data_IF_279730230631
#
_entry.id   IF_279730230631
#
_cell.length_a   1.000
_cell.length_b   1.000
_cell.length_c   1.000
_cell.angle_alpha   90.00
_cell.angle_beta   90.00
_cell.angle_gamma   90.00
#
_symmetry.space_group_name_H-M   'P 1'
#
loop_
_entity.id
_entity.type
_entity.pdbx_description
1 polymer ?
#
# COMPACT_ATOMS: atom_id res chain seq x y z
N UNK A 1 26.29 -15.71 -15.94
CA UNK A 1 25.45 -15.46 -16.92
C UNK A 1 24.57 -14.08 -16.91
N UNK A 2 25.80 -13.07 -16.30
CA UNK A 2 25.41 -11.64 -15.94
C UNK A 2 25.77 -10.88 -16.14
N UNK A 3 27.13 -10.76 -17.30
CA UNK A 3 27.80 -9.92 -17.70
C UNK A 3 27.19 -8.85 -18.45
N UNK A 4 25.96 -8.79 -18.16
CA UNK A 4 25.46 -8.11 -19.79
C UNK A 4 24.52 -6.75 -19.17
N UNK A 5 24.89 -6.44 -17.89
CA UNK A 5 23.87 -6.00 -17.22
C UNK A 5 23.99 -4.25 -16.73
N UNK A 6 25.84 -4.02 -17.73
CA UNK A 6 26.05 -2.94 -17.52
C UNK A 6 25.63 -1.45 -18.58
N UNK A 7 25.03 -0.35 -17.60
CA UNK A 7 24.34 0.59 -18.05
C UNK A 7 23.10 0.16 -18.73
N UNK A 8 22.47 -0.40 -17.85
CA UNK A 8 20.89 -0.71 -17.87
C UNK A 8 20.30 0.33 -16.94
N UNK A 9 19.39 1.47 -17.77
CA UNK A 9 19.06 2.69 -16.61
C UNK A 9 17.74 2.14 -16.63
N UNK A 10 16.55 1.15 -17.42
CA UNK A 10 15.50 1.30 -16.81
C UNK A 10 14.77 -0.53 -16.53
N UNK A 11 14.52 -1.42 -15.86
CA UNK A 11 14.04 -2.48 -15.67
C UNK A 11 13.19 -2.87 -15.08
N UNK A 12 12.22 -3.50 -16.53
CA UNK A 12 10.35 -3.59 -16.49
C UNK A 12 10.47 -5.35 -16.59
N UNK A 13 9.90 -5.78 -15.40
CA UNK A 13 9.84 -7.59 -15.27
C UNK A 13 8.33 -7.37 -14.47
N UNK A 14 7.69 -8.98 -15.73
CA UNK A 14 6.41 -9.36 -14.96
C UNK A 14 6.60 -10.59 -14.02
N UNK A 15 6.31 -10.55 -12.92
CA UNK A 15 6.62 -11.96 -12.28
C UNK A 15 5.09 -12.60 -11.61
N UNK A 16 5.15 -13.80 -12.03
CA UNK A 16 3.87 -14.76 -11.28
C UNK A 16 3.97 -15.31 -10.16
N UNK A 17 3.16 -14.49 -9.54
CA UNK A 17 3.14 -14.79 -8.03
C UNK A 17 1.58 -15.62 -7.36
N UNK A 18 0.85 -15.36 -8.33
CA UNK A 18 -0.74 -15.67 -7.97
C UNK A 18 -1.06 -17.33 -8.50
N UNK A 19 -1.31 -17.69 -9.14
CA UNK A 19 -1.84 -18.51 -10.23
C UNK A 19 -1.62 -19.86 -9.93
N UNK A 20 0.42 -20.40 -10.02
CA UNK A 20 0.79 -21.98 -10.45
C UNK A 20 0.83 -22.18 -9.65
N UNK A 21 1.22 -21.40 -8.39
CA UNK A 21 2.13 -22.42 -6.98
C UNK A 21 1.41 -22.62 -6.13
N UNK A 22 1.95 -23.56 -5.48
CA UNK A 22 1.13 -24.06 -3.74
C UNK A 22 1.75 -23.47 -3.00
N UNK A 23 1.26 -22.70 -1.87
CA UNK A 23 1.57 -21.77 -1.10
C UNK A 23 2.90 -22.25 -0.54
N UNK A 24 3.39 -23.02 -0.23
CA UNK A 24 4.90 -23.74 -0.39
C UNK A 24 6.48 -23.04 -1.14
N UNK A 25 5.49 -23.31 -2.01
CA UNK A 25 6.35 -22.77 -3.57
C UNK A 25 6.14 -21.01 -4.02
N UNK A 26 4.97 -20.57 -3.71
CA UNK A 26 4.51 -19.00 -3.57
C UNK A 26 5.75 -18.61 -2.58
N UNK A 27 6.23 -18.79 -1.20
CA UNK A 27 7.12 -18.60 -0.31
C UNK A 27 8.15 -18.22 -0.74
N UNK A 28 9.01 -19.62 -1.31
CA UNK A 28 10.02 -20.00 -1.79
C UNK A 28 10.58 -19.14 -3.37
N UNK A 29 10.01 -19.20 -3.90
CA UNK A 29 9.72 -17.91 -5.31
C UNK A 29 10.10 -16.52 -4.41
N UNK A 30 8.79 -15.94 -3.66
CA UNK A 30 9.55 -14.42 -3.45
C UNK A 30 10.52 -14.86 -2.61
N UNK A 31 10.65 -15.31 -1.68
CA UNK A 31 12.03 -15.29 -1.04
C UNK A 31 13.48 -15.39 -2.17
N UNK A 32 13.25 -16.31 -2.94
CA UNK A 32 14.11 -16.14 -3.69
C UNK A 32 14.18 -14.85 -5.06
N UNK A 33 13.13 -14.20 -4.82
CA UNK A 33 13.03 -13.13 -5.78
C UNK A 33 13.63 -11.72 -4.99
N UNK A 34 13.04 -11.94 -3.68
CA UNK A 34 13.89 -10.97 -3.06
C UNK A 34 15.22 -11.10 -2.53
N UNK A 35 15.48 -11.88 -2.85
CA UNK A 35 17.39 -12.07 -2.62
C UNK A 35 18.08 -12.43 -3.75
N UNK A 36 17.36 -11.74 -5.13
CA UNK A 36 18.06 -11.47 -6.05
C UNK A 36 17.72 -10.39 -6.78
N UNK A 37 17.41 -9.56 -5.93
CA UNK A 37 17.11 -7.74 -6.41
C UNK A 37 18.15 -7.19 -6.09
N UNK A 38 18.97 -7.51 -5.14
CA UNK A 38 20.21 -6.82 -5.69
C UNK A 38 21.66 -6.90 -6.61
N UNK A 39 20.98 -7.83 -7.40
CA UNK A 39 21.85 -8.27 -8.54
C UNK A 39 21.33 -6.83 -9.63
N UNK A 40 20.38 -6.33 -9.87
CA UNK A 40 19.90 -5.37 -10.27
C UNK A 40 20.97 -3.82 -10.08
N UNK A 41 21.45 -3.63 -11.39
CA UNK A 41 22.65 -2.59 -11.33
C UNK A 41 22.41 -1.53 -10.51
N UNK A 42 23.10 -0.90 -9.72
CA UNK A 42 23.17 0.63 -9.62
C UNK A 42 22.73 1.66 -10.91
N UNK A 43 23.29 1.50 -12.17
CA UNK A 43 22.83 2.33 -13.22
C UNK A 43 21.53 2.09 -13.37
N UNK A 44 20.47 1.72 -13.07
CA UNK A 44 19.32 0.93 -12.81
C UNK A 44 18.58 2.90 -12.46
N UNK A 45 18.04 3.49 -12.96
CA UNK A 45 16.86 4.80 -12.72
C UNK A 45 15.51 4.35 -12.47
N UNK A 46 15.09 3.54 -12.98
CA UNK A 46 13.65 2.98 -12.91
C UNK A 46 13.09 1.83 -13.13
N UNK A 47 12.70 1.18 -12.10
CA UNK A 47 12.06 0.00 -12.01
C UNK A 47 10.74 -0.55 -11.71
N UNK A 48 9.85 -0.90 -13.13
CA UNK A 48 8.79 -1.44 -13.00
C UNK A 48 8.70 -2.98 -12.56
N UNK A 49 7.73 -3.37 -11.75
CA UNK A 49 7.49 -4.78 -11.96
C UNK A 49 6.10 -4.68 -11.81
N UNK A 50 5.03 -5.35 -12.66
CA UNK A 50 3.46 -6.51 -12.61
C UNK A 50 3.88 -7.79 -11.96
N UNK A 51 2.79 -7.79 -11.04
CA UNK A 51 2.74 -9.38 -10.19
C UNK A 51 1.53 -9.94 -10.47
N UNK A 52 1.24 -10.96 -11.16
CA UNK A 52 0.07 -11.82 -11.29
C UNK A 52 -0.84 -11.56 -10.00
N UNK A 53 -2.05 -11.41 -9.76
CA UNK A 53 -3.16 -11.24 -8.84
C UNK A 53 -2.99 -12.85 -8.43
N UNK A 54 -3.37 -12.91 -7.21
CA UNK A 54 -4.33 -14.38 -7.04
C UNK A 54 -5.55 -14.20 -7.50
N UNK A 55 -6.05 -14.99 -7.90
CA UNK A 55 -7.38 -15.22 -8.42
C UNK A 55 -8.56 -15.72 -7.31
N UNK A 56 -8.01 -16.04 -6.52
CA UNK A 56 -8.90 -16.43 -5.15
C UNK A 56 -8.78 -14.77 -4.45
N UNK A 57 -8.42 -13.69 -4.80
CA UNK A 57 -8.35 -12.40 -4.52
C UNK A 57 -8.80 -12.16 -3.04
N UNK A 58 -9.65 -11.90 -2.35
CA UNK A 58 -9.61 -11.81 -0.87
C UNK A 58 -9.24 -13.22 -0.24
N UNK A 59 -9.17 -14.06 -0.76
CA UNK A 59 -9.26 -15.55 -0.50
C UNK A 59 -7.70 -16.09 -0.54
N UNK A 60 -6.85 -15.41 -1.16
CA UNK A 60 -5.14 -15.28 -1.27
C UNK A 60 -4.71 -16.57 -0.35
N UNK A 61 -3.96 -16.92 -1.00
CA UNK A 61 -2.75 -17.46 0.12
C UNK A 61 -1.54 -16.78 0.95
N UNK A 62 -1.58 -16.98 1.85
CA UNK A 62 0.10 -16.11 2.22
C UNK A 62 1.05 -16.16 1.50
N UNK A 63 1.42 -15.08 1.20
CA UNK A 63 2.97 -15.15 0.35
C UNK A 63 3.87 -15.32 1.26
N UNK A 64 4.08 -14.96 2.58
CA UNK A 64 4.73 -15.40 3.44
C UNK A 64 4.34 -16.07 4.69
N UNK A 65 5.07 -17.04 5.84
CA UNK A 65 5.09 -17.64 6.93
C UNK A 65 5.16 -16.83 7.85
N UNK A 66 4.06 -16.10 8.49
CA UNK A 66 4.65 -15.46 9.95
C UNK A 66 5.04 -16.41 10.87
N UNK A 67 6.18 -15.91 11.71
CA UNK A 67 6.63 -14.87 12.07
C UNK A 67 7.90 -14.38 10.87
N UNK A 68 8.20 -15.10 9.93
CA UNK A 68 8.78 -14.56 8.86
C UNK A 68 8.70 -13.54 8.53
N UNK A 69 9.77 -12.93 7.40
CA UNK A 69 9.96 -11.59 7.46
C UNK A 69 9.52 -11.65 5.76
N UNK A 70 9.12 -10.78 4.98
CA UNK A 70 8.95 -10.27 4.25
C UNK A 70 9.94 -10.18 3.30
N UNK A 71 10.99 -11.42 2.79
CA UNK A 71 12.09 -10.81 1.90
C UNK A 71 12.06 -10.10 0.66
N UNK A 72 10.79 -10.32 -0.35
CA UNK A 72 10.72 -10.00 -0.83
C UNK A 72 10.18 -8.57 -0.81
N UNK A 73 9.22 -7.76 -0.09
CA UNK A 73 9.53 -6.69 0.73
C UNK A 73 10.75 -5.85 0.81
N UNK A 74 11.41 -6.36 1.51
CA UNK A 74 12.47 -6.46 1.91
C UNK A 74 13.65 -5.72 1.05
N UNK A 75 13.95 -7.02 -0.09
CA UNK A 75 14.56 -6.71 -1.51
C UNK A 75 14.12 -5.54 -2.03
N UNK A 76 12.59 -5.44 -2.56
CA UNK A 76 12.17 -4.17 -3.06
C UNK A 76 12.89 -3.47 -1.83
N UNK A 77 12.83 -2.93 -0.32
CA UNK A 77 13.02 -1.44 -0.43
C UNK A 77 14.61 -1.87 -0.38
N UNK A 78 15.34 -2.18 0.22
CA UNK A 78 16.88 -2.14 -0.20
C UNK A 78 17.57 -1.56 -1.62
N UNK A 79 16.68 -2.46 -2.85
CA UNK A 79 17.05 -2.45 -4.19
C UNK A 79 16.51 -0.57 -4.38
N UNK A 80 15.08 -0.42 -4.22
CA UNK A 80 14.56 1.18 -4.44
C UNK A 80 15.72 1.85 -3.68
N UNK A 81 16.54 2.20 -2.72
CA UNK A 81 17.10 3.14 -2.35
C UNK A 81 18.12 3.50 -3.15
N UNK A 82 18.30 3.38 -4.16
CA UNK A 82 19.51 3.65 -5.24
C UNK A 82 18.78 4.08 -6.58
N UNK A 83 17.24 4.02 -6.57
CA UNK A 83 15.77 4.43 -7.57
C UNK A 83 15.50 5.71 -7.65
N UNK A 84 15.41 6.34 -8.40
CA UNK A 84 14.53 7.38 -8.52
C UNK A 84 13.44 7.06 -9.49
N UNK A 85 12.64 5.88 -9.76
CA UNK A 85 10.95 5.60 -9.98
C UNK A 85 10.65 4.27 -9.15
N UNK A 86 10.17 4.32 -8.59
CA UNK A 86 9.49 2.72 -8.68
C UNK A 86 8.01 2.37 -9.17
N UNK A 87 7.60 1.24 -9.69
CA UNK A 87 6.01 1.25 -10.02
C UNK A 87 6.05 0.04 -9.83
N UNK A 88 4.96 -0.64 -8.80
CA UNK A 88 4.78 -1.65 -8.69
C UNK A 88 2.99 -2.09 -8.70
N UNK A 89 3.29 -3.27 -9.40
CA UNK A 89 1.10 -3.35 -9.46
C UNK A 89 1.30 -4.92 -8.98
N UNK A 90 0.08 -5.28 -8.61
CA UNK A 90 -0.76 -6.35 -7.66
C UNK A 90 0.28 -6.93 -6.78
N UNK A 91 1.11 -6.60 -6.46
CA UNK A 91 1.87 -7.07 -5.31
C UNK A 91 0.77 -7.10 -3.94
N UNK A 92 1.18 -8.29 -3.30
CA UNK A 92 1.22 -8.56 -1.80
C UNK A 92 1.91 -7.94 -1.19
N UNK A 93 2.21 -6.96 -0.21
CA UNK A 93 3.29 -5.96 0.65
C UNK A 93 3.19 -6.31 1.94
N UNK A 94 4.10 -6.14 2.72
CA UNK A 94 4.38 -5.65 4.34
C UNK A 94 4.57 -4.47 4.12
N UNK A 95 4.72 -4.04 5.50
CA UNK A 95 4.94 -3.08 5.96
C UNK A 95 6.13 -2.55 5.68
N UNK A 96 7.10 -3.71 5.80
CA UNK A 96 8.77 -3.93 5.70
C UNK A 96 8.92 -3.32 4.33
N UNK A 97 8.09 -3.38 3.23
CA UNK A 97 8.55 -2.54 1.93
C UNK A 97 9.19 -1.10 2.02
N UNK A 98 8.48 -0.15 3.46
CA UNK A 98 8.69 0.97 3.71
C UNK A 98 9.86 0.93 4.90
N UNK A 99 9.48 0.17 5.64
CA UNK A 99 10.35 0.51 7.22
C UNK A 99 10.73 -0.85 7.64
N UNK A 100 12.12 -0.94 8.26
CA UNK A 100 12.17 -1.93 8.83
C UNK A 100 11.74 -2.41 10.27
N UNK A 101 11.13 -3.64 10.80
CA UNK A 101 10.28 -4.07 11.66
C UNK A 101 11.26 -4.03 13.04
N UNK A 102 10.57 -3.99 13.86
CA UNK A 102 11.41 -4.01 15.06
C UNK A 102 12.33 -5.12 15.04
N UNK A 103 11.77 -6.55 14.62
CA UNK A 103 12.80 -7.76 14.81
C UNK A 103 13.89 -7.90 13.76
N UNK A 104 13.68 -6.57 12.69
CA UNK A 104 14.64 -6.64 11.91
C UNK A 104 16.11 -5.49 12.65
N UNK A 105 17.08 -6.13 12.63
CA UNK A 105 18.63 -5.48 12.90
C UNK A 105 19.06 -4.80 11.64
N UNK A 106 18.55 -3.76 11.50
CA UNK A 106 18.58 -3.10 10.24
C UNK A 106 18.48 -1.42 9.94
N UNK A 107 19.74 -1.23 9.67
CA UNK A 107 19.81 0.47 10.32
C UNK A 107 18.07 1.37 9.54
N UNK A 108 18.02 2.39 9.77
CA UNK A 108 16.60 3.48 8.56
C UNK A 108 17.22 3.94 7.75
N UNK A 109 16.12 2.97 6.43
CA UNK A 109 16.85 3.04 4.89
C UNK A 109 16.32 4.49 4.58
N UNK A 110 17.32 4.76 3.45
CA UNK A 110 17.50 6.27 3.00
C UNK A 110 17.27 6.65 1.27
N UNK A 111 16.60 6.96 0.61
CA UNK A 111 16.14 7.10 -0.35
C UNK A 111 16.62 8.69 -0.91
N UNK A 112 17.99 9.09 -1.42
CA UNK A 112 18.68 10.13 -1.47
C UNK A 112 18.08 10.67 -2.91
N UNK A 113 17.58 9.89 -3.98
CA UNK A 113 16.65 10.16 -5.35
C UNK A 113 15.53 9.71 -5.97
N UNK A 114 15.24 8.64 -4.82
CA UNK A 114 13.74 8.49 -5.20
C UNK A 114 12.48 9.66 -5.34
N UNK A 115 12.10 9.98 -6.79
CA UNK A 115 11.28 11.07 -6.96
C UNK A 115 9.98 10.62 -7.27
N UNK A 116 9.85 9.05 -7.63
CA UNK A 116 8.47 8.44 -7.46
C UNK A 116 7.88 7.42 -7.13
N UNK A 117 7.44 7.25 -6.63
CA UNK A 117 6.78 5.83 -5.44
C UNK A 117 5.47 5.37 -6.56
N UNK A 118 5.26 4.37 -7.19
CA UNK A 118 3.60 3.88 -7.38
C UNK A 118 3.70 2.40 -7.17
N UNK A 119 2.64 2.60 -6.22
CA UNK A 119 1.92 0.73 -5.54
C UNK A 119 0.49 0.68 -5.91
N UNK A 120 0.15 0.13 -7.05
CA UNK A 120 -1.08 -0.82 -6.65
C UNK A 120 -0.69 -2.15 -5.59
N UNK A 121 -1.37 -2.38 -4.66
CA UNK A 121 -1.39 -3.57 -4.15
C UNK A 121 -2.68 -4.08 -3.29
N UNK A 122 -2.63 -5.65 -3.19
CA UNK A 122 -3.66 -6.87 -2.91
C UNK A 122 -4.29 -6.02 -1.62
N UNK A 123 -5.78 -6.94 -1.68
CA UNK A 123 -6.28 -6.15 0.05
C UNK A 123 -5.76 -7.01 0.96
N UNK A 124 -5.00 -7.97 0.92
CA UNK A 124 -4.04 -8.70 2.00
C UNK A 124 -3.15 -8.17 2.14
N UNK A 125 -2.12 -8.25 3.07
CA UNK A 125 -1.02 -8.26 3.25
C UNK A 125 -0.27 -9.55 2.74
N UNK A 126 0.99 -9.42 2.96
CA UNK A 126 2.18 -11.07 2.41
C UNK A 126 1.83 -12.12 3.45
N UNK A 127 1.73 -11.42 4.88
CA UNK A 127 1.35 -12.37 5.89
C UNK A 127 -0.27 -13.27 5.48
N UNK A 128 -0.74 -12.83 4.70
CA UNK A 128 -2.11 -13.54 4.41
C UNK A 128 -3.36 -12.62 5.54
N UNK A 129 -2.77 -11.70 6.15
CA UNK A 129 -3.28 -10.84 6.83
C UNK A 129 -4.86 -9.93 5.71
N UNK A 130 -5.73 -9.65 6.26
CA UNK A 130 -6.81 -8.88 5.31
C UNK A 130 -6.72 -7.51 5.47
N UNK A 131 -6.90 -6.67 4.86
CA UNK A 131 -6.64 -4.81 4.97
C UNK A 131 -8.27 -4.97 4.71
N UNK A 132 -8.99 -5.60 3.72
CA UNK A 132 -10.52 -5.44 3.71
C UNK A 132 -11.18 -6.91 4.06
N UNK A 133 -12.55 -6.94 4.31
CA UNK A 133 -13.16 -7.74 4.70
C UNK A 133 -14.87 -7.74 4.60
N UNK A 134 -15.40 -8.55 3.98
CA UNK A 134 -16.86 -8.85 4.18
C UNK A 134 -17.67 -8.70 5.70
N UNK A 135 -18.23 -7.63 6.40
CA UNK A 135 -18.86 -7.84 7.51
C UNK A 135 -19.74 -8.69 7.46
N UNK A 136 -19.59 -9.68 7.72
CA UNK A 136 -20.85 -10.60 8.48
C UNK A 136 -21.99 -10.03 9.06
N UNK A 137 -22.83 -9.72 8.66
CA UNK A 137 -24.42 -9.23 9.07
C UNK A 137 -24.36 -9.99 10.40
N UNK A 138 -24.22 -9.79 11.71
CA UNK A 138 -24.65 -10.21 12.73
C UNK A 138 -25.74 -11.06 12.28
N UNK A 139 -25.96 -12.32 12.82
CA UNK A 139 -27.29 -12.90 12.60
C UNK A 139 -28.21 -12.86 13.38
N UNK A 140 -28.89 -11.99 13.37
CA UNK A 140 -29.90 -11.67 14.48
C UNK A 140 -31.18 -11.22 13.80
N UNK A 141 -31.29 -11.63 12.04
CA UNK A 141 -32.86 -11.77 11.82
C UNK A 141 -32.46 -12.64 9.76
N UNK A 142 -32.21 -13.70 10.34
CA UNK A 142 -32.35 -14.15 8.89
C UNK A 142 -33.80 -14.36 9.18
N UNK A 143 -34.78 -13.96 8.48
CA UNK A 143 -36.54 -14.80 8.38
C UNK A 143 -36.08 -15.94 7.38
N UNK A 144 -36.99 -16.84 7.79
CA UNK A 144 -36.86 -18.13 7.02
C UNK A 144 -37.25 -17.76 5.63
N UNK A 145 -36.53 -17.61 4.63
CA UNK A 145 -36.86 -17.06 3.31
C UNK A 145 -37.76 -17.70 2.94
N UNK A 146 -38.96 -17.25 2.29
CA UNK A 146 -40.00 -18.05 1.42
C UNK A 146 -39.99 -17.86 -0.20
N UNK A 147 -39.93 -19.27 -0.22
CA UNK A 147 -39.20 -20.06 -1.55
C UNK A 147 -39.64 -18.68 -3.43
N UNK A 148 -39.36 -17.71 -2.68
CA UNK A 148 -40.45 -17.27 -4.58
C UNK A 148 -40.06 -15.93 -4.87
N UNK A 149 -38.47 -16.28 -5.29
CA UNK A 149 -37.95 -15.50 -6.27
C UNK A 149 -36.57 -15.82 -6.50
N UNK A 150 -36.58 -16.18 -7.55
CA UNK A 150 -35.24 -17.04 -8.00
C UNK A 150 -34.21 -15.98 -9.01
N UNK A 151 -34.67 -14.39 -8.90
CA UNK A 151 -33.60 -13.32 -9.38
C UNK A 151 -33.33 -12.44 -8.30
N UNK A 152 -32.13 -12.26 -8.76
CA UNK A 152 -30.39 -10.93 -8.26
C UNK A 152 -30.35 -10.93 -7.14
N UNK A 153 -29.15 -11.44 -6.57
CA UNK A 153 -28.20 -10.26 -5.88
C UNK A 153 -28.20 -10.11 -4.70
N UNK A 154 -29.34 -10.21 -3.68
CA UNK A 154 -29.29 -9.54 -2.26
C UNK A 154 -28.61 -10.48 -1.34
N UNK A 155 -28.55 -11.67 -1.87
CA UNK A 155 -27.00 -12.62 -0.88
C UNK A 155 -25.67 -11.93 -0.80
N UNK A 156 -25.06 -10.64 -1.16
CA UNK A 156 -24.49 -10.26 -1.01
C UNK A 156 -24.21 -9.18 0.18
N UNK A 157 -25.33 -9.50 1.66
CA UNK A 157 -25.37 -9.29 2.56
C UNK A 157 -23.71 -8.30 3.42
N UNK A 158 -23.20 -8.73 2.99
CA UNK A 158 -22.17 -7.84 3.58
C UNK A 158 -21.37 -6.64 3.39
N UNK A 159 -21.40 -5.35 4.21
CA UNK A 159 -20.59 -4.34 3.83
C UNK A 159 -19.67 -4.50 3.44
N UNK A 160 -18.57 -4.18 2.59
CA UNK A 160 -17.40 -4.11 2.73
C UNK A 160 -16.77 -2.90 3.92
N UNK A 161 -15.42 -3.46 4.35
CA UNK A 161 -15.31 -2.96 5.28
C UNK A 161 -13.57 -3.11 5.55
N UNK A 162 -12.55 -2.30 5.37
CA UNK A 162 -11.36 -2.00 5.79
C UNK A 162 -10.94 -2.24 7.48
N UNK A 163 -9.84 -2.54 7.75
CA UNK A 163 -9.65 -2.83 8.69
C UNK A 163 -8.63 -1.78 8.99
N UNK A 164 -9.14 -0.87 9.78
CA UNK A 164 -8.39 0.08 9.80
C UNK A 164 -7.18 0.30 10.75
N UNK A 165 -7.30 -0.60 11.79
CA UNK A 165 -5.40 -0.67 12.42
C UNK A 165 -4.28 -1.34 11.63
N UNK A 166 -4.90 -2.30 10.89
CA UNK A 166 -3.33 -3.21 9.46
C UNK A 166 -3.67 -1.66 8.66
N UNK A 167 -4.19 -0.89 8.08
CA UNK A 167 -4.00 0.47 6.61
C UNK A 167 -3.15 1.49 8.05
N UNK A 168 -3.39 1.10 9.17
CA UNK A 168 -2.68 2.29 10.00
C UNK A 168 -1.53 2.03 10.17
N UNK A 169 -1.19 0.69 10.21
CA UNK A 169 -0.08 -0.04 10.51
C UNK A 169 0.99 -0.27 9.34
N UNK A 170 0.67 0.03 8.21
CA UNK A 170 1.07 0.22 6.83
C UNK A 170 1.25 1.45 6.86
N UNK A 171 0.26 2.75 7.14
CA UNK A 171 0.75 3.72 6.58
C UNK A 171 1.67 4.31 7.77
N UNK A 172 2.12 3.73 8.78
CA UNK A 172 3.09 4.24 9.67
C UNK A 172 4.23 3.80 9.30
N UNK A 173 4.75 2.96 8.81
CA UNK A 173 5.56 2.13 7.85
C UNK A 173 6.46 3.62 7.05
N UNK A 174 5.10 3.92 5.85
CA UNK A 174 5.13 4.71 4.52
C UNK A 174 5.38 5.93 5.02
N UNK A 175 4.91 6.51 6.64
CA UNK A 175 5.13 8.18 6.85
C UNK A 175 6.93 8.01 7.31
N UNK A 176 7.55 6.78 7.93
CA UNK A 176 8.50 7.18 8.58
C UNK A 176 9.58 6.84 7.15
N UNK A 177 9.20 6.06 6.02
CA UNK A 177 9.80 6.08 5.34
C UNK A 177 10.19 7.59 4.52
N UNK A 178 8.73 8.11 4.20
CA UNK A 178 8.98 9.62 3.58
C UNK A 178 9.72 10.68 4.34
N UNK A 179 9.75 10.48 5.93
CA UNK A 179 10.98 11.36 6.30
C UNK A 179 12.16 11.20 6.02
N UNK A 180 12.92 10.36 5.44
CA UNK A 180 14.03 10.07 4.27
C UNK A 180 14.46 9.71 3.10
N UNK A 181 12.92 10.06 2.13
CA UNK A 181 13.34 10.39 1.21
C UNK A 181 12.97 11.95 0.66
N UNK A 182 14.52 12.59 0.75
CA UNK A 182 14.72 13.63 0.42
C UNK A 182 13.79 14.68 -0.91
N UNK A 183 14.60 13.65 -1.86
CA UNK A 183 13.91 13.91 -3.46
C UNK A 183 12.80 13.12 -3.85
N UNK A 184 11.65 13.15 -2.50
CA UNK A 184 10.33 12.32 -3.46
C UNK A 184 9.48 13.99 -3.42
N UNK A 185 8.61 13.65 -5.25
CA UNK A 185 7.98 14.47 -5.56
C UNK A 185 6.41 13.82 -5.33
N UNK A 186 6.26 12.51 -5.73
CA UNK A 186 4.99 11.66 -5.99
C UNK A 186 5.38 10.28 -4.93
N UNK A 187 4.32 10.27 -4.25
CA UNK A 187 4.09 8.92 -3.65
C UNK A 187 2.40 8.43 -4.15
N UNK A 188 2.51 7.24 -4.56
CA UNK A 188 0.60 6.88 -4.79
C UNK A 188 0.52 5.29 -4.49
N UNK A 189 0.08 5.37 -3.56
CA UNK A 189 -0.41 3.80 -2.98
C UNK A 189 -2.02 3.74 -3.40
N UNK A 190 -2.25 2.18 -4.10
CA UNK A 190 -3.66 2.27 -4.41
C UNK A 190 -3.78 0.65 -3.93
N UNK A 191 -5.12 -0.03 -3.20
CA UNK A 191 -5.79 -1.10 -2.97
C UNK A 191 -6.74 -0.50 -3.82
N UNK A 192 -7.24 -1.99 -4.62
CA UNK A 192 -8.74 -2.14 -5.18
C UNK A 192 -9.06 -3.57 -5.22
N UNK A 193 -10.15 -3.73 -5.35
CA UNK A 193 -10.85 -4.62 -4.96
C UNK A 193 -12.51 -3.93 -5.81
N UNK A 194 -13.10 -4.54 -6.14
CA UNK A 194 -14.49 -4.57 -6.33
C UNK A 194 -14.67 -3.60 -5.14
N UNK A 195 -14.87 -4.20 -4.35
CA UNK A 195 -16.12 -4.24 -3.33
C UNK A 195 -15.59 -2.99 -2.66
N UNK A 196 -14.03 -2.54 -2.00
CA UNK A 196 -12.91 -1.85 -1.70
C UNK A 196 -11.83 -0.67 -2.02
N UNK A 197 -12.05 0.55 -1.87
CA UNK A 197 -10.63 0.82 -2.74
C UNK A 197 -10.47 1.97 -1.38
N UNK A 198 -8.62 2.07 -1.24
CA UNK A 198 -7.80 2.88 -0.29
C UNK A 198 -6.88 3.46 -1.65
N UNK A 199 -7.39 4.93 -1.60
CA UNK A 199 -6.47 5.47 -2.36
C UNK A 199 -5.28 6.19 -1.33
N UNK A 200 -3.94 6.54 -1.55
CA UNK A 200 -3.31 7.46 -0.72
C UNK A 200 -2.36 8.27 -1.57
N UNK A 201 -1.89 9.23 -1.23
CA UNK A 201 -1.36 10.20 -2.23
C UNK A 201 -0.71 11.00 -1.79
N UNK A 202 0.63 10.79 -1.24
CA UNK A 202 1.82 12.46 -0.98
C UNK A 202 2.54 12.56 -2.08
N UNK A 203 2.49 14.68 -2.27
CA UNK A 203 2.65 15.16 -2.92
C UNK A 203 2.90 16.72 -2.71
N UNK A 204 4.21 17.24 -3.48
CA UNK A 204 4.45 18.47 -3.19
C UNK A 204 3.45 19.44 -3.94
N UNK A 205 2.04 19.75 -2.96
CA UNK A 205 1.17 21.08 -3.43
C UNK A 205 1.88 22.25 -3.77
N UNK A 206 2.15 22.85 -5.07
CA UNK A 206 3.05 24.14 -5.41
C UNK A 206 1.92 25.26 -4.52
N UNK A 207 0.81 25.46 -4.35
CA UNK A 207 -0.59 26.15 -4.37
C UNK A 207 -0.18 26.54 -2.89
N UNK A 208 0.22 25.02 -1.34
CA UNK A 208 0.51 25.28 -0.05
C UNK A 208 1.89 25.41 -0.12
N UNK A 209 2.78 25.71 -0.91
CA UNK A 209 4.19 25.14 -0.76
C UNK A 209 4.57 24.36 0.16
N UNK A 210 4.00 23.17 0.55
CA UNK A 210 3.71 22.27 1.32
C UNK A 210 4.18 20.71 0.60
N UNK A 211 4.45 19.66 1.42
CA UNK A 211 3.85 18.00 0.57
C UNK A 211 2.06 18.02 1.48
N UNK A 212 1.74 17.30 0.95
CA UNK A 212 0.39 17.47 1.15
C UNK A 212 -0.19 15.93 1.16
N UNK A 213 -0.29 14.67 2.25
CA UNK A 213 -0.65 13.52 2.58
C UNK A 213 -2.21 13.09 2.75
N UNK A 214 -2.54 12.93 1.44
CA UNK A 214 -4.20 12.66 1.64
C UNK A 214 -4.87 11.04 1.52
N UNK A 215 -5.69 10.77 1.68
CA UNK A 215 -6.04 9.65 1.19
C UNK A 215 -7.68 9.64 1.20
N UNK A 216 -7.86 8.42 0.01
CA UNK A 216 -9.70 8.24 0.13
C UNK A 216 -9.81 6.94 0.28
N UNK A 217 -10.65 6.40 1.09
CA UNK A 217 -11.20 5.01 0.98
C UNK A 217 -13.13 4.68 0.54
N UNK A 218 -13.21 4.06 -0.11
CA UNK A 218 -14.29 3.27 -0.58
C UNK A 218 -14.31 1.89 0.40
N UNK A 219 -15.95 1.40 1.03
CA UNK A 219 -17.32 2.32 1.07
C UNK A 219 -17.12 2.98 2.74
N UNK A 220 -15.81 2.22 3.44
CA UNK A 220 -15.96 2.36 5.10
C UNK A 220 -14.93 4.13 4.93
N UNK A 221 -14.99 4.45 5.77
CA UNK A 221 -14.34 5.80 6.20
C UNK A 221 -12.74 5.44 6.93
N UNK A 222 -12.18 5.75 6.20
CA UNK A 222 -10.39 5.37 6.92
C UNK A 222 -9.82 6.47 7.48
N UNK A 223 -9.67 6.32 8.65
CA UNK A 223 -9.48 7.59 9.90
C UNK A 223 -7.89 7.23 10.08
N UNK A 224 -7.12 8.38 9.94
CA UNK A 224 -5.66 7.85 9.99
C UNK A 224 -5.05 7.99 11.84
N UNK A 225 -4.38 6.91 12.30
CA UNK A 225 -4.55 7.42 13.96
C UNK A 225 -3.55 8.24 13.92
N UNK A 226 -3.26 8.62 15.55
CA UNK A 226 -2.13 9.50 16.01
C UNK A 226 -0.49 9.06 15.42
N UNK A 227 -0.55 8.25 15.19
CA UNK A 227 1.01 7.39 15.20
C UNK A 227 1.31 7.54 13.52
N UNK A 228 -0.42 7.61 12.53
CA UNK A 228 0.14 7.53 11.48
C UNK A 228 0.44 9.33 11.36
N UNK A 229 -0.24 10.06 12.02
CA UNK A 229 0.31 11.61 11.91
C UNK A 229 1.78 12.04 12.24
N UNK A 230 1.78 11.38 13.55
CA UNK A 230 3.68 11.38 13.77
C UNK A 230 4.93 10.56 12.92
N UNK A 231 4.28 9.73 12.42
CA UNK A 231 4.99 9.37 11.31
C UNK A 231 5.63 10.34 10.15
N UNK A 232 4.21 10.51 9.85
CA UNK A 232 4.64 11.88 8.93
C UNK A 232 5.40 13.27 9.15
N UNK A 233 5.50 13.32 10.60
CA UNK A 233 6.14 14.19 11.50
C UNK A 233 5.44 15.46 11.45
N UNK A 234 3.94 15.57 11.82
CA UNK A 234 2.75 16.55 11.44
C UNK A 234 2.51 16.14 13.34
N UNK A 235 2.80 17.44 13.65
CA UNK A 235 2.90 18.38 15.28
C UNK A 235 1.15 18.61 15.72
N UNK A 236 0.91 18.52 16.96
CA UNK A 236 -0.57 19.01 17.26
C UNK A 236 -0.59 20.30 16.83
N UNK A 237 -1.65 20.70 15.93
CA UNK A 237 -1.76 22.34 15.54
C UNK A 237 -1.84 22.16 13.95
N UNK A 238 -1.12 21.19 13.53
CA UNK A 238 -1.20 21.56 11.78
C UNK A 238 -2.64 21.23 11.50
N UNK A 239 -2.76 21.90 10.46
CA UNK A 239 -4.16 21.75 9.54
C UNK A 239 -4.73 20.42 8.85
N UNK A 240 -5.10 20.00 9.96
CA UNK A 240 -6.37 18.27 9.04
C UNK A 240 -7.28 19.17 8.65
N UNK A 241 -7.81 18.39 7.38
CA UNK A 241 -8.98 19.40 6.87
C UNK A 241 -9.97 17.72 7.04
N UNK A 242 -10.57 18.08 7.75
CA UNK A 242 -11.64 16.79 8.19
C UNK A 242 -12.20 16.46 7.32
N UNK A 243 -12.55 15.11 6.74
CA UNK A 243 -13.03 14.31 5.87
C UNK A 243 -14.67 15.56 5.65
N UNK A 244 -14.83 15.78 4.53
CA UNK A 244 -16.06 16.50 3.96
C UNK A 244 -17.00 15.53 3.23
N UNK A 245 -18.36 14.73 4.06
CA UNK A 245 -18.81 13.93 3.00
C UNK A 245 -19.71 14.70 2.11
N UNK A 246 -19.07 14.70 0.72
CA UNK A 246 -19.64 14.93 -0.41
C UNK A 246 -20.90 13.81 -0.65
N UNK A 247 -22.21 14.39 -0.24
CA UNK A 247 -23.09 13.43 -1.17
C UNK A 247 -23.11 14.08 -2.53
N UNK A 248 -22.99 13.38 -3.42
CA UNK A 248 -22.98 13.49 -5.33
C UNK A 248 -24.45 12.80 -5.07
N UNK A 249 -25.60 14.06 -5.42
CA UNK A 249 -26.88 13.23 -5.76
C UNK A 249 -27.17 13.31 -7.30
N UNK A 250 -26.25 11.92 -8.07
CA UNK A 250 -26.78 11.69 -8.98
C UNK A 250 -27.18 10.19 -8.90
N UNK A 251 -27.92 9.43 -9.93
CA UNK A 251 -28.86 8.25 -9.44
C UNK A 251 -28.22 6.71 -9.24
N UNK A 252 -27.35 6.62 -8.40
CA UNK A 252 -26.56 5.80 -8.39
C UNK A 252 -27.20 5.66 -6.81
N UNK A 253 -26.94 4.29 -6.25
CA UNK A 253 -26.45 4.14 -4.87
C UNK A 253 -25.51 5.18 -3.87
N UNK A 254 -26.22 5.88 -2.93
CA UNK A 254 -25.26 6.66 -2.34
C UNK A 254 -24.21 5.98 -1.69
N UNK A 255 -22.95 6.07 -1.93
CA UNK A 255 -21.85 5.77 -1.71
C UNK A 255 -21.22 7.26 -0.85
N UNK A 256 -20.42 6.97 0.67
CA UNK A 256 -19.89 7.07 1.60
C UNK A 256 -18.75 7.64 0.58
N UNK A 257 -18.16 8.62 0.05
CA UNK A 257 -16.88 9.53 -0.85
C UNK A 257 -16.29 10.44 0.82
N UNK A 258 -15.42 9.60 1.48
CA UNK A 258 -14.30 10.28 2.53
C UNK A 258 -13.58 10.10 2.07
N UNK A 259 -12.61 12.00 2.24
CA UNK A 259 -11.14 12.66 1.86
C UNK A 259 -10.86 12.71 3.04
N UNK A 260 -9.82 12.65 3.40
CA UNK A 260 -8.47 13.19 4.32
C UNK A 260 -7.75 13.78 3.76
N UNK A 261 -7.24 14.91 3.98
CA UNK A 261 -5.80 15.65 3.73
C UNK A 261 -5.21 16.47 4.88
N UNK A 262 -3.56 16.31 5.00
CA UNK A 262 -3.15 16.82 5.87
C UNK A 262 -1.62 17.64 4.81
N UNK A 263 -1.74 18.39 5.72
CA UNK A 263 -0.05 19.46 5.12
C UNK A 263 0.75 19.05 6.08
N UNK A 264 2.41 18.65 5.44
CA UNK A 264 3.28 19.30 6.09
C UNK A 264 4.16 19.99 5.77
N UNK A 265 4.08 21.38 6.00
CA UNK A 265 5.22 22.70 5.93
C UNK A 265 6.44 22.20 5.50
N UNK A 266 7.06 22.67 4.79
CA UNK A 266 8.36 22.70 4.80
C UNK A 266 8.95 23.50 6.54
N UNK A 267 9.69 22.52 7.14
CA UNK A 267 10.21 22.97 7.94
C UNK A 267 12.06 23.88 7.69
N UNK A 268 11.96 25.05 7.32
CA UNK A 268 12.84 25.72 7.20
C UNK A 268 14.01 25.02 7.50
N UNK A 269 14.73 24.56 6.06
CA UNK A 269 16.37 24.04 7.03
C UNK A 269 17.41 24.93 7.47
N UNK A 270 16.92 24.70 9.25
CA UNK A 270 17.63 25.61 10.55
C UNK A 270 19.22 25.72 9.94
N UNK A 271 19.71 26.36 9.36
CA UNK A 271 20.92 26.98 8.87
C UNK A 271 21.83 26.39 9.80
N UNK A 272 22.27 25.66 9.98
CA UNK A 272 23.67 24.66 11.11
C UNK A 272 24.97 25.75 10.90
N UNK A 273 24.82 26.81 11.45
CA UNK A 273 26.38 27.63 11.08
C UNK A 273 27.71 26.58 11.37
#
# INVERSE_FOLDING_TARGET
MLSVMEGLEYCDIAFDDGQTLDPKTRIEYRKALGETLYKIPTTCEEFHATFEPDLDGINASPACDPPSLDILSIGIRNMSTQLVRVSLDSLAISPSLFWPDDSEDATAPYWPRLKHFELRYEPSLASGERLAYLKQNDKTDIRPYSEKSPLLIEAYLGRPALHCERANGLFVAVGRATRNMPALQEMRLEMFDELVSLLFTYKYEKEHMAFVASWHSTPSVFEASPDVLEAFGILEGSFVERPSLSTSAEHRSPSVTTRGSIYQGLCSPALTR
#
